data_IF_614587417368
#
_entry.id   IF_614587417368
#
_cell.length_a   1.000
_cell.length_b   1.000
_cell.length_c   1.000
_cell.angle_alpha   90.00
_cell.angle_beta   90.00
_cell.angle_gamma   90.00
#
_symmetry.space_group_name_H-M   'P 1'
#
loop_
_entity.id
_entity.type
_entity.pdbx_description
1 polymer ?
#
# COMPACT_ATOMS: atom_id res chain seq x y z
N UNK A 1 -3.52 37.30 -33.61
CA UNK A 1 -2.42 36.74 -34.19
C UNK A 1 -1.78 35.68 -33.56
N UNK A 2 -2.42 34.27 -34.06
CA UNK A 2 -2.09 33.19 -34.17
C UNK A 2 -0.42 32.85 -34.19
N UNK A 3 0.18 32.42 -33.20
CA UNK A 3 2.04 31.90 -33.24
C UNK A 3 1.61 30.48 -33.35
N UNK A 4 1.52 29.60 -33.94
CA UNK A 4 1.72 28.48 -34.29
C UNK A 4 3.25 27.74 -33.73
N UNK A 5 2.63 27.10 -32.90
CA UNK A 5 3.70 26.28 -31.82
C UNK A 5 3.94 25.48 -32.58
N UNK A 6 5.51 25.07 -33.48
CA UNK A 6 6.04 24.00 -34.10
C UNK A 6 6.01 22.41 -33.35
N UNK A 7 5.51 21.73 -34.20
CA UNK A 7 5.79 20.41 -34.28
C UNK A 7 7.32 20.13 -34.11
N UNK A 8 8.02 19.46 -33.17
CA UNK A 8 8.90 18.91 -33.31
C UNK A 8 9.34 17.58 -32.55
N UNK A 9 9.61 16.50 -33.72
CA UNK A 9 10.50 15.00 -33.34
C UNK A 9 10.50 14.48 -32.30
N UNK A 10 9.90 12.97 -32.21
CA UNK A 10 10.25 11.93 -31.97
C UNK A 10 11.25 11.71 -32.42
N UNK A 11 13.23 11.92 -32.17
CA UNK A 11 14.04 10.54 -32.09
C UNK A 11 14.79 11.48 -31.06
N UNK A 12 14.98 10.22 -30.53
CA UNK A 12 16.17 9.96 -29.18
C UNK A 12 16.26 9.40 -28.27
N UNK A 13 16.48 8.09 -29.09
CA UNK A 13 16.84 6.81 -28.19
C UNK A 13 17.65 7.29 -27.13
N UNK A 14 18.17 7.28 -26.45
CA UNK A 14 19.09 7.55 -25.18
C UNK A 14 18.79 6.59 -24.08
N UNK A 15 19.74 5.50 -24.48
CA UNK A 15 19.85 4.39 -23.56
C UNK A 15 20.32 4.44 -22.25
N UNK A 16 20.78 5.97 -21.79
CA UNK A 16 21.68 6.09 -20.21
C UNK A 16 21.44 6.64 -19.57
N UNK A 17 20.35 7.27 -19.55
CA UNK A 17 19.43 8.37 -19.25
C UNK A 17 18.65 7.97 -17.81
N UNK A 18 18.75 7.43 -16.83
CA UNK A 18 17.99 7.60 -15.79
C UNK A 18 16.69 8.54 -15.29
N UNK A 19 15.88 8.78 -16.06
CA UNK A 19 14.48 9.84 -15.37
C UNK A 19 13.91 10.17 -16.40
N UNK A 20 12.36 11.04 -15.98
CA UNK A 20 11.37 11.58 -16.86
C UNK A 20 12.08 12.88 -18.08
N UNK A 21 13.55 13.03 -18.29
CA UNK A 21 13.86 14.31 -18.75
C UNK A 21 13.47 14.32 -20.08
N UNK A 22 12.73 13.10 -21.14
CA UNK A 22 12.04 13.58 -22.03
C UNK A 22 10.54 13.99 -22.39
N UNK A 23 10.15 14.17 -21.18
CA UNK A 23 8.70 14.82 -20.80
C UNK A 23 8.70 16.04 -21.32
N UNK A 24 8.22 16.22 -21.65
CA UNK A 24 7.88 18.20 -21.83
C UNK A 24 7.73 19.20 -20.42
N UNK A 25 8.72 19.69 -20.64
CA UNK A 25 9.41 21.13 -19.55
C UNK A 25 7.66 21.72 -19.44
N UNK A 26 6.52 22.22 -18.40
CA UNK A 26 6.39 23.11 -18.77
C UNK A 26 6.76 24.41 -17.37
N UNK A 27 6.48 25.47 -17.84
CA UNK A 27 6.58 26.67 -17.08
C UNK A 27 5.39 26.81 -16.36
N UNK A 28 5.44 26.82 -14.71
CA UNK A 28 4.05 27.34 -14.16
C UNK A 28 4.18 29.11 -14.18
N UNK A 29 2.66 29.02 -14.42
CA UNK A 29 2.84 30.92 -14.81
C UNK A 29 1.88 30.76 -13.32
N UNK A 30 2.35 32.33 -12.21
CA UNK A 30 1.99 32.41 -11.26
C UNK A 30 0.65 33.98 -11.42
N UNK A 31 -0.38 34.08 -11.62
CA UNK A 31 -1.25 34.58 -11.18
C UNK A 31 -1.95 34.78 -10.11
N UNK A 32 -2.31 36.40 -9.26
CA UNK A 32 -3.08 36.60 -8.36
C UNK A 32 -4.79 36.75 -8.99
N UNK A 33 -5.49 36.00 -8.43
CA UNK A 33 -6.44 35.99 -9.05
C UNK A 33 -7.37 36.05 -6.94
N UNK A 34 -8.27 37.18 -6.42
CA UNK A 34 -8.76 37.28 -5.37
C UNK A 34 -7.82 37.23 -4.09
N UNK A 35 -6.75 37.42 -4.17
CA UNK A 35 -5.94 37.52 -2.95
C UNK A 35 -5.30 36.33 -3.03
N UNK A 36 -5.52 35.06 -3.92
CA UNK A 36 -4.84 33.75 -4.03
C UNK A 36 -3.68 33.92 -4.53
N UNK A 37 -2.40 32.91 -4.81
CA UNK A 37 -1.78 32.59 -6.06
C UNK A 37 -2.15 31.28 -6.43
N UNK A 38 -2.81 31.93 -7.76
CA UNK A 38 -2.93 30.40 -8.95
C UNK A 38 -1.96 30.15 -9.77
N UNK A 39 -1.71 28.84 -9.51
CA UNK A 39 -0.16 28.49 -10.95
C UNK A 39 -1.53 27.92 -11.72
N UNK A 40 -0.97 28.35 -12.95
CA UNK A 40 -1.35 27.57 -14.47
C UNK A 40 -0.06 26.99 -15.12
N UNK A 41 -0.33 25.45 -15.25
CA UNK A 41 0.86 24.57 -15.89
C UNK A 41 -0.32 23.74 -17.01
N UNK A 42 0.63 23.39 -18.24
CA UNK A 42 0.41 22.10 -19.35
C UNK A 42 0.58 20.62 -18.19
N UNK A 43 -0.27 19.75 -18.24
CA UNK A 43 -0.30 18.41 -17.55
C UNK A 43 -0.75 17.79 -18.65
N UNK A 44 -0.45 16.28 -18.23
CA UNK A 44 -0.72 15.20 -19.29
C UNK A 44 -1.88 14.47 -18.38
N UNK A 45 -3.30 13.91 -18.88
CA UNK A 45 -3.55 12.53 -18.53
C UNK A 45 -2.97 11.76 -17.82
N UNK A 46 -3.36 10.97 -17.12
CA UNK A 46 -2.35 9.34 -17.07
C UNK A 46 -3.17 8.53 -17.25
N UNK A 47 -4.87 8.84 -17.83
CA UNK A 47 -5.19 8.01 -18.47
C UNK A 47 -5.22 8.13 -19.89
N UNK A 48 -4.85 8.79 -20.72
CA UNK A 48 -4.81 9.05 -22.10
C UNK A 48 -3.82 8.39 -22.82
N UNK A 49 -4.25 7.89 -23.94
CA UNK A 49 -3.70 7.68 -24.75
C UNK A 49 -2.43 8.13 -25.83
N UNK A 50 -2.55 9.89 -26.09
CA UNK A 50 -1.74 10.42 -27.00
C UNK A 50 -0.73 11.71 -25.73
N UNK A 51 -0.68 11.38 -24.75
CA UNK A 51 -0.11 12.08 -23.98
C UNK A 51 0.00 13.30 -24.23
N UNK A 52 -1.54 13.85 -24.77
CA UNK A 52 -1.82 15.51 -25.00
C UNK A 52 -1.64 16.34 -24.17
N UNK A 53 -1.16 17.34 -24.27
CA UNK A 53 -1.08 18.91 -23.05
C UNK A 53 -2.66 19.40 -22.83
N UNK A 54 -2.76 19.15 -21.80
CA UNK A 54 -3.75 20.21 -21.45
C UNK A 54 -3.49 21.11 -20.09
N UNK A 55 -4.16 21.93 -20.59
CA UNK A 55 -3.78 23.70 -19.70
C UNK A 55 -4.77 23.09 -18.17
N UNK A 56 -4.19 23.53 -16.94
CA UNK A 56 -4.82 23.23 -15.58
C UNK A 56 -4.28 24.69 -14.90
N UNK A 57 -5.40 25.17 -13.91
CA UNK A 57 -5.06 26.22 -12.84
C UNK A 57 -5.49 25.53 -11.41
N UNK A 58 -4.98 26.15 -10.75
CA UNK A 58 -5.07 25.18 -9.52
C UNK A 58 -4.74 26.29 -8.44
N UNK A 59 -5.13 26.24 -7.04
CA UNK A 59 -4.49 26.84 -5.98
C UNK A 59 -3.81 25.80 -5.56
N UNK A 60 -2.72 25.88 -4.67
CA UNK A 60 -2.33 25.14 -3.54
C UNK A 60 -2.72 25.46 -2.25
N UNK A 61 -3.25 24.88 -1.42
CA UNK A 61 -4.61 24.87 -0.22
C UNK A 61 -3.23 24.36 1.08
N UNK A 62 -2.94 23.13 1.02
CA UNK A 62 -2.23 23.07 2.63
C UNK A 62 -0.78 21.72 1.91
N UNK A 63 -0.03 22.41 2.69
CA UNK A 63 1.12 21.08 2.93
C UNK A 63 0.61 19.76 3.85
N UNK A 64 0.60 18.50 3.07
CA UNK A 64 -0.26 17.62 3.57
C UNK A 64 1.35 16.73 3.97
N UNK A 65 2.28 16.23 3.39
CA UNK A 65 3.10 15.40 3.05
C UNK A 65 4.31 15.99 3.10
N UNK A 66 5.70 15.63 4.01
CA UNK A 66 7.06 16.30 3.47
C UNK A 66 7.86 15.07 4.07
N UNK A 67 9.05 14.60 2.45
CA UNK A 67 9.47 13.41 2.72
C UNK A 67 11.05 13.33 2.31
N UNK A 68 11.99 12.25 2.28
CA UNK A 68 13.03 11.99 1.47
C UNK A 68 12.99 12.69 -0.20
N UNK A 69 11.90 12.36 -0.29
CA UNK A 69 11.49 12.27 -2.28
C UNK A 69 11.04 13.45 -2.79
N UNK A 70 10.42 14.32 -1.58
CA UNK A 70 10.25 16.11 -1.66
C UNK A 70 8.70 16.24 -0.91
N UNK A 71 7.77 16.78 -1.67
CA UNK A 71 6.89 17.19 -1.01
C UNK A 71 5.44 17.32 -1.78
N UNK A 72 4.72 16.82 -0.44
CA UNK A 72 3.09 16.54 -1.16
C UNK A 72 2.26 17.99 -0.77
N UNK A 73 1.65 18.32 -1.44
CA UNK A 73 0.52 19.26 -1.39
C UNK A 73 -0.42 19.14 -1.46
N UNK A 74 -1.82 19.69 -1.06
CA UNK A 74 -3.47 19.35 -1.36
C UNK A 74 -3.42 20.50 -2.32
N UNK A 75 -3.88 20.43 -3.85
CA UNK A 75 -4.23 21.95 -4.23
C UNK A 75 -6.12 21.44 -4.71
N UNK A 76 -6.44 22.28 -5.19
CA UNK A 76 -7.89 22.78 -5.90
C UNK A 76 -7.81 23.33 -6.99
N UNK A 77 -8.47 22.80 -8.35
CA UNK A 77 -9.04 23.14 -9.04
C UNK A 77 -9.80 24.46 -9.40
N UNK A 78 -8.80 25.33 -10.42
CA UNK A 78 -9.81 26.84 -10.14
C UNK A 78 -11.23 26.47 -11.13
N UNK A 79 -11.09 25.85 -12.12
CA UNK A 79 -12.51 25.20 -12.63
C UNK A 79 -13.53 24.92 -12.42
N UNK A 80 -13.00 23.67 -11.81
CA UNK A 80 -13.86 22.52 -11.20
C UNK A 80 -14.02 22.76 -9.59
N UNK A 81 -12.87 23.14 -9.19
CA UNK A 81 -13.41 23.09 -7.57
C UNK A 81 -12.48 22.06 -7.13
N UNK A 82 -12.65 20.93 -7.82
CA UNK A 82 -12.17 19.11 -7.04
C UNK A 82 -10.86 19.40 -6.56
N UNK A 83 -10.49 18.48 -5.52
CA UNK A 83 -9.21 19.11 -4.60
C UNK A 83 -8.40 17.24 -5.50
N UNK A 84 -7.03 17.69 -5.26
CA UNK A 84 -5.96 16.39 -5.36
C UNK A 84 -4.80 16.57 -4.79
N UNK A 85 -3.89 15.92 -4.51
CA UNK A 85 -2.71 15.60 -4.25
C UNK A 85 -1.48 15.96 -4.97
N UNK A 86 -0.74 17.00 -5.29
CA UNK A 86 0.32 16.76 -6.21
C UNK A 86 1.86 16.61 -5.32
N UNK A 87 2.16 15.63 -5.80
CA UNK A 87 3.64 14.69 -5.29
C UNK A 87 4.72 15.91 -5.75
N UNK A 88 5.64 16.60 -5.72
CA UNK A 88 6.99 16.85 -6.07
C UNK A 88 7.75 16.13 -5.81
N UNK A 89 8.24 15.29 -6.80
CA UNK A 89 9.53 14.56 -6.61
C UNK A 89 10.94 15.34 -7.91
N UNK A 90 12.02 15.35 -6.91
CA UNK A 90 12.93 15.74 -7.47
C UNK A 90 13.82 14.96 -8.42
N UNK A 91 13.90 15.35 -10.19
CA UNK A 91 14.62 14.00 -10.64
C UNK A 91 16.09 14.23 -10.41
N UNK A 92 16.92 12.79 -10.20
CA UNK A 92 18.11 12.86 -10.34
C UNK A 92 18.25 12.16 -11.41
N UNK A 93 19.98 13.18 -12.16
CA UNK A 93 20.17 12.23 -13.13
C UNK A 93 20.89 10.35 -12.72
N UNK A 94 20.81 10.32 -11.80
CA UNK A 94 21.52 9.23 -10.82
C UNK A 94 20.53 8.32 -10.33
N UNK A 95 19.58 8.12 -10.34
CA UNK A 95 18.60 7.79 -9.50
C UNK A 95 17.22 7.54 -10.69
N UNK A 96 17.42 6.52 -11.15
CA UNK A 96 16.33 5.68 -12.39
C UNK A 96 15.21 5.71 -10.77
N UNK A 97 13.97 6.77 -11.42
CA UNK A 97 12.52 7.28 -10.44
C UNK A 97 11.81 6.12 -11.46
N UNK A 98 10.98 5.19 -11.16
CA UNK A 98 10.07 4.18 -11.76
C UNK A 98 8.66 4.53 -11.37
N UNK A 99 8.24 5.05 -10.25
CA UNK A 99 7.24 5.61 -9.70
C UNK A 99 5.82 6.36 -10.74
N UNK A 100 6.04 7.11 -11.99
CA UNK A 100 5.29 7.16 -13.28
C UNK A 100 4.74 5.90 -13.76
N UNK A 101 5.76 5.36 -13.90
CA UNK A 101 6.00 3.97 -14.83
C UNK A 101 5.00 3.18 -14.39
N UNK A 102 5.24 2.54 -12.56
CA UNK A 102 4.13 1.87 -11.82
C UNK A 102 3.10 2.54 -11.69
N UNK A 103 2.76 3.55 -11.33
CA UNK A 103 1.80 4.44 -11.12
C UNK A 103 0.86 4.62 -12.20
N UNK A 104 0.79 4.87 -13.20
CA UNK A 104 0.32 4.92 -15.09
C UNK A 104 -0.50 3.51 -14.80
N UNK A 105 -0.16 2.58 -14.81
CA UNK A 105 -0.43 1.03 -15.32
C UNK A 105 -1.16 0.70 -14.44
N UNK A 106 -1.27 1.45 -13.04
CA UNK A 106 -2.46 0.72 -11.88
C UNK A 106 -3.68 1.57 -11.87
N UNK A 107 -4.97 0.87 -11.77
CA UNK A 107 -6.41 0.95 -11.82
C UNK A 107 -7.00 0.06 -10.61
N UNK A 108 -7.13 0.10 -9.93
CA UNK A 108 -8.08 -0.63 -8.91
C UNK A 108 -8.54 0.52 -7.18
N UNK A 109 -9.61 -0.15 -6.71
CA UNK A 109 -10.29 0.96 -5.83
C UNK A 109 -9.14 1.21 -4.44
N UNK A 110 -8.56 0.13 -4.37
CA UNK A 110 -7.39 0.20 -3.03
C UNK A 110 -6.36 0.78 -3.18
N UNK A 111 -6.26 1.14 -4.40
CA UNK A 111 -4.66 1.88 -5.02
C UNK A 111 -4.92 3.50 -4.73
N UNK A 112 -4.43 4.30 -4.84
CA UNK A 112 -4.53 5.69 -5.21
C UNK A 112 -4.07 6.06 -6.33
N UNK A 113 -5.25 6.21 -7.10
CA UNK A 113 -5.19 6.79 -8.88
C UNK A 113 -4.02 8.01 -8.73
N UNK A 114 -3.02 7.87 -9.86
CA UNK A 114 -2.82 8.84 -10.61
C UNK A 114 -3.60 9.26 -11.81
N UNK A 115 -3.73 11.11 -11.69
CA UNK A 115 -4.88 11.62 -12.30
C UNK A 115 -4.10 12.13 -13.33
N UNK A 116 -3.18 12.62 -13.51
CA UNK A 116 -2.10 13.90 -14.13
C UNK A 116 -0.80 13.94 -13.58
N UNK A 117 0.12 14.07 -14.09
CA UNK A 117 1.78 14.00 -14.25
C UNK A 117 2.11 15.74 -15.03
N UNK A 118 3.52 16.42 -15.05
CA UNK A 118 3.82 16.85 -15.90
C UNK A 118 5.30 17.21 -15.07
N UNK A 119 5.91 17.67 -15.84
CA UNK A 119 7.85 17.86 -15.46
C UNK A 119 7.79 19.66 -15.43
N UNK A 120 8.06 19.75 -14.33
CA UNK A 120 8.76 21.53 -14.20
C UNK A 120 10.39 21.26 -14.15
N UNK A 121 10.98 22.90 -14.81
CA UNK A 121 12.05 23.36 -14.15
C UNK A 121 12.52 24.45 -13.27
N UNK A 122 13.35 23.89 -12.41
CA UNK A 122 14.03 25.27 -11.09
C UNK A 122 14.56 25.90 -11.96
N UNK A 123 14.84 26.89 -12.82
CA UNK A 123 15.49 27.43 -13.68
C UNK A 123 16.74 28.20 -12.25
N UNK A 124 16.62 28.04 -10.97
CA UNK A 124 17.57 28.59 -10.33
C UNK A 124 18.92 27.76 -9.49
N UNK A 125 17.85 26.53 -9.73
CA UNK A 125 18.91 25.24 -9.02
C UNK A 125 19.20 24.21 -10.30
N UNK A 126 18.65 24.38 -11.52
CA UNK A 126 19.02 23.57 -12.67
C UNK A 126 18.17 22.42 -12.17
N UNK A 127 17.50 22.42 -11.50
CA UNK A 127 16.40 21.10 -11.19
C UNK A 127 15.42 20.74 -11.83
N UNK A 128 15.06 19.44 -12.50
CA UNK A 128 13.71 19.32 -13.01
C UNK A 128 13.19 18.22 -11.62
N UNK A 129 11.65 19.01 -11.64
CA UNK A 129 10.47 18.10 -10.61
C UNK A 129 9.72 16.59 -12.22
N UNK A 130 9.39 16.23 -11.34
CA UNK A 130 8.33 15.55 -11.82
C UNK A 130 6.98 15.19 -11.08
N UNK A 131 5.86 16.16 -11.27
CA UNK A 131 4.94 16.15 -10.55
C UNK A 131 3.71 15.37 -10.70
N UNK A 132 3.09 14.83 -9.23
CA UNK A 132 2.62 13.42 -10.04
C UNK A 132 0.78 14.20 -9.11
N UNK A 133 0.03 14.35 -10.32
CA UNK A 133 -1.25 14.28 -9.54
C UNK A 133 -1.99 13.78 -9.24
N UNK A 134 -2.56 13.21 -7.91
CA UNK A 134 -3.05 12.26 -7.86
C UNK A 134 -5.40 12.37 -7.14
N UNK A 135 -5.44 11.60 -6.95
CA UNK A 135 -6.82 11.55 -6.21
C UNK A 135 -6.52 12.30 -4.73
N UNK A 136 -6.93 13.20 -4.09
CA UNK A 136 -7.10 13.55 -2.75
C UNK A 136 -7.98 12.71 -1.73
N UNK A 137 -7.00 12.27 -0.73
CA UNK A 137 -7.47 11.20 0.71
C UNK A 137 -7.54 12.10 1.37
N UNK A 138 -8.34 11.94 2.67
CA UNK A 138 -8.10 12.52 4.02
C UNK A 138 -7.29 12.83 5.24
N UNK A 139 -7.10 11.33 5.09
CA UNK A 139 -6.27 10.82 6.53
C UNK A 139 -5.02 9.83 6.03
N UNK A 140 -4.59 9.13 6.92
CA UNK A 140 -3.95 8.30 6.64
C UNK A 140 -3.84 7.53 7.85
N UNK A 141 -4.05 5.72 7.72
CA UNK A 141 -4.40 5.09 8.76
C UNK A 141 -3.52 5.58 9.77
N UNK A 142 -2.15 6.17 9.87
CA UNK A 142 -1.52 6.15 11.20
C UNK A 142 -2.16 7.63 11.65
N UNK A 143 -2.77 8.72 11.05
CA UNK A 143 -3.16 9.40 11.84
C UNK A 143 -4.69 9.22 12.79
N UNK A 144 -5.41 8.06 11.91
CA UNK A 144 -6.77 7.58 12.87
C UNK A 144 -6.28 6.53 13.91
N UNK A 145 -5.25 5.62 13.61
CA UNK A 145 -4.67 5.06 14.60
C UNK A 145 -4.54 5.62 15.91
N UNK A 146 -3.42 6.88 15.85
CA UNK A 146 -3.00 7.75 16.66
C UNK A 146 -4.15 8.61 17.02
N UNK A 147 -5.26 8.94 16.25
CA UNK A 147 -6.36 9.40 17.21
C UNK A 147 -7.21 8.72 17.95
N UNK A 148 -7.04 7.41 17.89
CA UNK A 148 -7.91 6.80 19.29
C UNK A 148 -6.97 6.80 20.06
N UNK A 149 -5.81 6.16 19.91
CA UNK A 149 -4.90 6.15 21.18
C UNK A 149 -4.54 7.39 21.89
N UNK A 150 -4.54 8.72 21.40
CA UNK A 150 -4.59 10.01 22.03
C UNK A 150 -5.62 10.04 22.43
N UNK A 151 -7.03 9.68 22.17
CA UNK A 151 -8.24 9.73 23.18
C UNK A 151 -8.43 8.33 24.42
N UNK A 152 -7.10 7.48 24.39
CA UNK A 152 -7.20 6.26 24.88
C UNK A 152 -8.59 5.32 24.50
N UNK A 153 -9.05 5.34 23.11
CA UNK A 153 -9.78 4.46 23.07
C UNK A 153 -8.93 3.44 21.85
N UNK A 154 -9.62 2.20 22.42
CA UNK A 154 -9.24 1.26 21.15
C UNK A 154 -10.11 1.40 19.83
N UNK A 155 -8.83 1.29 18.90
CA UNK A 155 -9.35 1.21 17.27
C UNK A 155 -10.44 0.12 16.92
N UNK A 156 -11.56 0.25 16.64
CA UNK A 156 -12.57 -0.51 16.66
C UNK A 156 -12.54 -1.93 15.69
N UNK A 157 -12.57 -3.23 16.40
CA UNK A 157 -12.33 -4.21 15.47
C UNK A 157 -12.99 -4.27 13.94
N UNK A 158 -14.36 -3.95 14.18
CA UNK A 158 -14.65 -4.06 13.11
C UNK A 158 -14.07 -2.93 11.62
N UNK A 159 -13.52 -1.96 12.44
CA UNK A 159 -12.56 -1.19 11.48
C UNK A 159 -11.40 -1.60 10.84
N UNK A 160 -10.88 -2.21 12.14
CA UNK A 160 -9.17 -3.21 12.13
C UNK A 160 -9.49 -4.20 10.51
N UNK A 161 -10.63 -5.29 10.64
CA UNK A 161 -10.92 -5.91 9.69
C UNK A 161 -11.14 -5.23 8.14
N UNK A 162 -12.29 -4.04 8.30
CA UNK A 162 -12.73 -3.22 7.11
C UNK A 162 -11.47 -2.99 6.13
N UNK A 163 -10.79 -2.02 6.96
CA UNK A 163 -9.06 -1.64 6.52
C UNK A 163 -8.12 -2.65 6.37
N UNK A 164 -7.83 -3.62 6.79
CA UNK A 164 -7.04 -4.62 6.36
C UNK A 164 -7.26 -5.79 5.62
N UNK A 165 -8.38 -5.48 5.17
CA UNK A 165 -9.45 -6.43 4.10
C UNK A 165 -8.95 -5.79 2.61
N UNK A 166 -8.94 -4.44 2.56
CA UNK A 166 -8.70 -3.49 1.34
C UNK A 166 -7.43 -3.27 1.27
N UNK A 167 -6.44 -3.12 2.66
CA UNK A 167 -4.82 -3.13 2.30
C UNK A 167 -4.34 -4.36 1.18
N UNK A 168 -4.83 -5.88 2.23
CA UNK A 168 -4.37 -6.79 1.43
C UNK A 168 -5.05 -6.86 -0.21
N UNK A 169 -6.49 -6.75 -0.24
CA UNK A 169 -6.54 -6.16 -1.82
C UNK A 169 -6.31 -5.86 -2.91
N UNK A 170 -5.46 -4.55 -2.46
CA UNK A 170 -4.19 -3.34 -2.81
C UNK A 170 -3.01 -4.15 -3.10
N UNK A 171 -2.33 -4.40 -2.37
CA UNK A 171 -1.28 -5.39 -2.61
C UNK A 171 -1.61 -6.51 -3.67
N UNK A 172 -2.75 -7.82 -3.10
CA UNK A 172 -3.07 -8.58 -4.13
C UNK A 172 -2.94 -7.99 -5.77
N UNK A 173 -3.45 -7.49 -5.52
CA UNK A 173 -3.64 -6.73 -7.09
C UNK A 173 -2.00 -5.88 -8.17
N UNK A 174 -1.25 -5.52 -6.92
CA UNK A 174 -0.15 -5.31 -7.33
C UNK A 174 0.92 -6.36 -7.28
N UNK A 175 0.60 -7.26 -6.49
CA UNK A 175 1.56 -8.43 -6.57
C UNK A 175 1.31 -9.38 -7.52
N UNK A 176 -0.40 -9.22 -7.98
CA UNK A 176 -0.50 -9.74 -9.10
C UNK A 176 0.25 -9.57 -10.61
N UNK A 177 0.74 -8.25 -10.51
CA UNK A 177 1.38 -7.65 -12.01
C UNK A 177 2.84 -7.58 -11.67
N UNK A 178 3.49 -8.45 -10.30
CA UNK A 178 4.87 -8.49 -9.78
C UNK A 178 5.29 -7.44 -9.55
N UNK A 179 4.49 -6.86 -8.90
CA UNK A 179 5.13 -4.85 -8.25
C UNK A 179 5.22 -5.70 -6.73
N UNK A 180 6.45 -5.09 -6.33
CA UNK A 180 6.34 -4.95 -4.61
C UNK A 180 6.61 -3.34 -4.24
N UNK A 181 5.64 -3.41 -3.46
CA UNK A 181 5.45 -1.92 -3.22
C UNK A 181 7.02 -1.19 -2.48
N UNK A 182 7.50 -2.33 -0.93
CA UNK A 182 8.51 -2.57 -0.50
C UNK A 182 8.81 -0.92 0.20
N UNK A 183 7.17 -0.65 0.60
CA UNK A 183 8.00 0.41 1.99
C UNK A 183 6.24 0.57 2.39
N UNK A 184 5.79 -0.68 2.64
CA UNK A 184 4.32 -0.32 3.57
C UNK A 184 4.26 -0.46 5.05
N UNK A 185 3.35 0.94 5.41
CA UNK A 185 3.38 1.44 6.42
C UNK A 185 2.09 1.71 6.74
N UNK A 186 1.98 2.44 7.90
CA UNK A 186 0.35 3.14 8.12
C UNK A 186 0.62 4.65 7.37
N UNK A 187 1.76 5.28 7.07
CA UNK A 187 1.59 5.98 6.80
C UNK A 187 1.17 6.13 5.28
N UNK A 188 1.38 5.35 4.28
CA UNK A 188 1.43 5.46 3.00
C UNK A 188 0.24 4.16 2.55
N UNK A 189 -0.37 4.15 3.85
CA UNK A 189 -2.35 3.96 3.55
C UNK A 189 -3.29 5.00 3.90
N UNK A 190 -3.52 5.53 2.76
CA UNK A 190 -4.40 6.77 2.76
C UNK A 190 -5.72 6.18 3.27
N UNK A 191 -7.04 7.02 3.89
CA UNK A 191 -7.92 6.48 4.03
C UNK A 191 -9.15 7.58 4.27
N UNK A 192 -10.52 7.46 3.87
CA UNK A 192 -11.75 8.42 4.23
C UNK A 192 -12.35 7.59 5.09
N UNK A 193 -12.05 7.98 6.70
CA UNK A 193 -13.33 7.28 7.76
C UNK A 193 -14.74 7.42 7.36
N UNK A 194 -15.01 8.86 6.47
CA UNK A 194 -17.03 8.88 6.17
C UNK A 194 -17.24 7.95 5.00
N UNK A 195 -16.05 7.33 4.14
CA UNK A 195 -16.57 6.33 3.18
C UNK A 195 -16.33 5.10 3.51
N UNK A 196 -15.35 4.73 4.59
CA UNK A 196 -14.64 3.56 4.77
C UNK A 196 -13.55 2.99 3.92
N UNK A 197 -13.01 3.75 2.41
CA UNK A 197 -12.13 3.37 1.96
C UNK A 197 -10.81 3.60 2.04
N UNK A 198 -9.76 2.24 2.15
CA UNK A 198 -8.41 2.52 2.39
C UNK A 198 -7.92 2.32 0.59
N UNK A 199 -6.45 3.23 0.61
CA UNK A 199 -5.74 3.55 -0.68
C UNK A 199 -4.63 3.25 -0.14
N UNK A 200 -3.65 2.23 -0.97
CA UNK A 200 -2.16 2.15 -1.39
C UNK A 200 -1.75 3.53 -1.85
N UNK A 201 -0.79 3.97 -1.28
CA UNK A 201 -0.27 5.39 -2.24
C UNK A 201 1.48 5.41 -1.43
N UNK A 202 2.19 6.09 -2.65
CA UNK A 202 3.76 6.18 -2.26
C UNK A 202 4.33 4.75 -3.13
N UNK A 203 3.90 4.95 -4.05
CA UNK A 203 4.82 3.88 -5.12
C UNK A 203 6.69 3.84 -5.47
N UNK A 204 6.92 5.05 -4.55
CA UNK A 204 8.86 6.03 -4.94
C UNK A 204 9.97 4.66 -4.77
N UNK A 205 9.23 3.84 -3.83
CA UNK A 205 9.83 2.33 -3.32
C UNK A 205 9.96 1.45 -4.06
N UNK A 206 8.43 1.04 -5.06
CA UNK A 206 7.74 0.43 -5.56
C UNK A 206 8.83 -0.24 -7.01
N UNK A 207 9.05 -1.34 -7.21
CA UNK A 207 9.83 -2.07 -8.17
C UNK A 207 8.92 -4.02 -8.67
N UNK A 208 9.14 -3.74 -10.02
CA UNK A 208 8.41 -4.90 -10.53
C UNK A 208 9.74 -5.81 -10.23
N UNK A 209 9.35 -7.08 -9.37
CA UNK A 209 10.49 -8.01 -9.50
C UNK A 209 10.70 -9.09 -10.16
N UNK A 210 11.74 -9.53 -10.57
CA UNK A 210 11.75 -10.11 -11.77
C UNK A 210 13.08 -11.18 -11.14
N UNK A 211 12.58 -12.44 -11.37
CA UNK A 211 13.36 -13.71 -10.82
C UNK A 211 14.79 -13.75 -11.22
N UNK A 212 15.51 -14.04 -10.22
CA UNK A 212 16.75 -14.31 -10.38
C UNK A 212 17.55 -12.80 -10.96
N UNK A 213 16.74 -11.62 -10.48
CA UNK A 213 17.79 -10.17 -10.58
C UNK A 213 18.16 -9.48 -9.14
N UNK A 214 19.30 -9.13 -8.35
CA UNK A 214 19.53 -8.88 -7.69
C UNK A 214 18.45 -7.53 -7.15
N UNK A 215 18.33 -7.08 -5.68
CA UNK A 215 17.45 -5.85 -5.00
C UNK A 215 18.16 -5.44 -4.22
N UNK A 216 18.27 -4.17 -4.09
CA UNK A 216 18.64 -3.12 -3.02
C UNK A 216 18.14 -3.77 -1.26
N UNK A 217 18.62 -4.49 -0.66
CA UNK A 217 18.01 -5.08 0.61
C UNK A 217 17.68 -4.32 1.54
N UNK A 218 18.67 -2.85 1.82
CA UNK A 218 18.50 -1.27 2.51
C UNK A 218 16.97 -1.05 1.83
N UNK A 219 15.68 -1.23 1.75
CA UNK A 219 14.67 -0.85 1.48
C UNK A 219 13.91 -0.98 2.77
N UNK A 220 12.43 -0.56 2.24
CA UNK A 220 11.50 -0.27 3.42
C UNK A 220 11.60 0.76 5.18
N UNK A 221 10.46 1.18 5.41
CA UNK A 221 10.85 1.76 6.47
C UNK A 221 10.89 0.85 7.91
N UNK A 222 12.16 1.32 8.62
CA UNK A 222 12.72 0.02 9.50
C UNK A 222 11.84 -0.72 10.20
N UNK A 223 10.49 -0.26 11.18
CA UNK A 223 9.67 -0.94 12.27
C UNK A 223 8.91 -1.64 11.09
N UNK A 224 8.55 -1.14 9.63
CA UNK A 224 7.81 -2.78 8.70
C UNK A 224 9.05 -3.34 7.99
N UNK A 225 9.81 -3.54 8.10
CA UNK A 225 10.97 -4.12 7.17
C UNK A 225 11.43 -5.56 8.19
N UNK A 226 11.15 -6.61 6.73
CA UNK A 226 10.60 -7.69 7.12
C UNK A 226 12.54 -8.37 6.98
N UNK A 227 12.55 -9.47 7.88
CA UNK A 227 13.81 -10.08 8.33
C UNK A 227 14.60 -10.81 7.49
N UNK A 228 14.48 -10.86 6.35
CA UNK A 228 15.31 -11.12 5.17
C UNK A 228 15.95 -9.85 4.63
N UNK A 229 15.12 -8.83 4.50
CA UNK A 229 15.86 -7.61 4.10
C UNK A 229 17.00 -7.06 5.24
N UNK A 230 16.92 -7.14 6.51
CA UNK A 230 17.28 -7.16 7.66
C UNK A 230 19.03 -7.92 7.72
N UNK A 231 18.67 -8.94 7.23
CA UNK A 231 20.04 -9.91 6.89
C UNK A 231 20.35 -10.20 5.44
N UNK A 232 19.90 -8.68 4.75
CA UNK A 232 20.83 -8.40 2.97
C UNK A 232 20.35 -9.38 2.15
N UNK A 233 19.02 -9.93 2.35
CA UNK A 233 18.85 -10.83 0.70
C UNK A 233 18.88 -9.70 -0.08
N UNK A 234 19.10 -9.83 -1.41
CA UNK A 234 18.72 -9.10 -2.08
C UNK A 234 18.13 -9.62 -3.54
N UNK A 235 18.08 -11.49 -3.23
CA UNK A 235 16.52 -12.09 -3.92
C UNK A 235 15.08 -12.18 -3.10
N UNK A 236 14.59 -11.33 -2.83
CA UNK A 236 13.32 -11.20 -1.98
C UNK A 236 12.06 -11.51 -3.05
N UNK A 237 11.46 -11.16 -2.84
CA UNK A 237 9.74 -11.48 -2.80
C UNK A 237 9.07 -10.43 -2.45
N UNK A 238 7.30 -10.84 -3.34
CA UNK A 238 6.54 -9.99 -2.47
C UNK A 238 6.02 -10.15 -1.49
N UNK A 239 6.33 -10.72 -0.89
CA UNK A 239 6.51 -11.66 0.47
C UNK A 239 6.93 -10.90 1.77
N UNK A 240 7.76 -9.63 1.22
CA UNK A 240 8.50 -8.69 2.11
C UNK A 240 7.45 -7.33 2.32
N UNK A 241 6.49 -7.15 1.22
CA UNK A 241 5.09 -6.62 1.69
C UNK A 241 3.85 -7.03 2.82
N UNK A 242 4.08 -8.42 2.53
CA UNK A 242 3.30 -9.09 3.67
C UNK A 242 3.36 -9.17 4.78
N UNK A 243 4.94 -9.22 5.24
CA UNK A 243 5.08 -9.07 6.61
C UNK A 243 5.09 -7.52 7.29
N UNK A 244 5.01 -6.50 6.01
CA UNK A 244 5.03 -5.20 6.76
C UNK A 244 3.18 -5.02 6.94
N UNK A 245 2.63 -5.71 6.06
CA UNK A 245 1.28 -5.42 6.33
C UNK A 245 0.86 -6.22 7.63
N UNK A 246 1.48 -7.53 8.27
CA UNK A 246 1.50 -8.15 9.66
C UNK A 246 2.02 -6.65 10.26
N UNK A 247 3.03 -6.45 10.19
CA UNK A 247 3.30 -5.43 10.99
C UNK A 247 2.30 -3.94 11.33
N UNK A 248 1.61 -3.77 10.13
CA UNK A 248 0.65 -2.54 10.24
C UNK A 248 -0.70 -3.37 10.90
N UNK A 249 -0.98 -4.85 10.93
CA UNK A 249 -2.22 -5.32 11.60
C UNK A 249 -2.26 -5.29 12.82
N UNK A 250 -0.77 -5.75 13.47
CA UNK A 250 -0.65 -5.64 14.79
C UNK A 250 -0.47 -4.09 15.65
N UNK A 251 0.06 -3.44 14.86
CA UNK A 251 0.10 -1.84 14.84
C UNK A 251 -1.72 -1.30 15.35
N UNK A 252 -2.61 -1.60 14.72
CA UNK A 252 -3.49 -1.01 14.94
C UNK A 252 -4.20 -1.89 16.42
N UNK A 253 -3.86 -2.61 16.68
CA UNK A 253 -4.42 -3.58 18.44
C UNK A 253 -3.63 -2.40 19.18
N UNK A 254 -2.47 -2.08 19.12
CA UNK A 254 -1.30 -1.83 20.47
C UNK A 254 -1.08 -0.46 20.14
N UNK A 255 -1.58 0.14 18.96
CA UNK A 255 -1.45 1.77 18.63
C UNK A 255 0.07 2.17 18.55
N UNK A 256 1.06 1.45 17.87
CA UNK A 256 2.43 1.68 18.29
C UNK A 256 3.09 0.35 17.17
N UNK A 257 4.25 0.84 16.83
CA UNK A 257 5.10 -0.30 15.86
C UNK A 257 5.75 -1.63 16.60
N UNK A 258 5.02 -2.67 16.33
CA UNK A 258 5.58 -3.79 16.84
C UNK A 258 6.87 -4.47 17.00
N UNK A 259 7.64 -4.23 16.40
CA UNK A 259 9.46 -3.89 15.90
C UNK A 259 10.12 -2.64 15.75
N UNK A 260 9.81 -1.92 17.28
CA UNK A 260 10.22 -0.64 17.61
C UNK A 260 11.78 -0.77 17.43
N UNK A 261 12.95 -1.34 16.02
CA UNK A 261 14.03 -1.15 16.21
C UNK A 261 14.88 0.20 16.31
N UNK A 262 16.26 0.63 17.08
CA UNK A 262 17.06 2.17 16.03
C UNK A 262 17.93 1.60 15.15
N UNK A 263 18.34 0.68 14.81
CA UNK A 263 19.72 0.13 14.11
C UNK A 263 18.76 -1.43 13.09
N UNK A 264 19.94 -1.71 12.39
CA UNK A 264 19.25 -3.08 11.64
C UNK A 264 19.19 -3.88 12.83
N UNK A 265 20.81 -3.90 13.72
CA UNK A 265 20.59 -5.31 13.88
C UNK A 265 19.50 -4.85 15.69
N UNK A 266 19.35 -4.25 15.79
CA UNK A 266 18.08 -4.04 16.58
C UNK A 266 16.82 -4.19 16.59
N UNK A 267 16.29 -4.15 15.01
CA UNK A 267 15.48 -4.50 14.54
C UNK A 267 15.18 -5.66 14.30
N UNK A 268 16.21 -6.70 14.16
CA UNK A 268 16.22 -7.92 14.26
C UNK A 268 16.06 -8.38 15.58
N UNK A 269 16.83 -7.60 16.57
CA UNK A 269 16.50 -8.43 17.84
C UNK A 269 15.15 -8.00 18.60
N UNK A 270 14.34 -6.87 18.09
CA UNK A 270 12.98 -6.97 18.53
C UNK A 270 12.21 -8.44 17.89
N UNK A 271 12.69 -8.57 16.86
CA UNK A 271 11.38 -9.40 15.72
C UNK A 271 11.73 -10.61 16.62
N UNK A 272 13.55 -11.06 17.11
CA UNK A 272 13.51 -12.35 18.25
C UNK A 272 13.28 -12.44 19.21
N UNK A 273 12.97 -10.97 20.44
CA UNK A 273 12.33 -10.68 21.18
C UNK A 273 10.28 -11.52 21.08
N UNK A 274 9.72 -11.13 20.11
CA UNK A 274 8.75 -11.87 19.74
C UNK A 274 8.35 -13.13 19.51
N UNK A 275 9.09 -13.56 17.95
CA UNK A 275 8.99 -14.75 17.18
C UNK A 275 10.04 -15.64 17.93
N UNK A 276 10.46 -15.17 19.25
CA UNK A 276 12.01 -16.14 19.44
C UNK A 276 13.45 -15.97 18.34
N UNK A 277 14.12 -17.49 18.49
CA UNK A 277 15.50 -16.88 17.78
C UNK A 277 14.85 -18.22 16.50
N UNK A 278 15.35 -17.76 15.08
CA UNK A 278 15.03 -18.45 14.17
C UNK A 278 16.09 -19.25 14.50
N UNK A 279 15.15 -20.58 13.45
CA UNK A 279 16.27 -22.08 13.53
C UNK A 279 17.63 -21.43 12.72
N UNK A 280 18.48 -22.26 12.04
CA UNK A 280 19.46 -22.34 10.94
C UNK A 280 18.83 -22.56 9.28
N UNK A 281 17.74 -23.27 9.77
CA UNK A 281 17.02 -23.62 8.65
C UNK A 281 15.83 -22.49 7.77
N UNK A 282 15.51 -21.81 8.87
CA UNK A 282 14.80 -20.39 8.60
C UNK A 282 15.95 -19.37 8.11
N UNK A 283 16.99 -18.79 8.69
CA UNK A 283 17.77 -18.06 7.96
C UNK A 283 18.47 -18.25 6.72
N UNK A 284 18.85 -19.57 6.43
CA UNK A 284 18.64 -19.97 5.18
C UNK A 284 17.91 -19.59 4.21
N UNK A 285 16.88 -19.46 4.50
CA UNK A 285 15.49 -19.55 3.68
C UNK A 285 15.21 -17.90 3.72
N UNK A 286 15.83 -17.30 4.50
CA UNK A 286 15.80 -15.68 4.16
C UNK A 286 16.89 -15.25 3.89
N UNK A 287 17.70 -15.20 3.91
CA UNK A 287 18.99 -15.33 2.98
C UNK A 287 19.75 -16.54 3.03
N UNK A 288 20.32 -17.76 1.96
CA UNK A 288 21.25 -18.28 1.11
C UNK A 288 22.77 -18.06 1.41
N UNK A 289 23.02 -17.18 1.92
CA UNK A 289 24.51 -16.11 1.86
C UNK A 289 24.82 -16.21 2.85
N UNK A 290 24.05 -16.19 4.17
CA UNK A 290 24.45 -15.60 5.41
C UNK A 290 25.27 -16.69 5.96
N UNK A 291 26.34 -15.97 6.21
CA UNK A 291 27.40 -16.92 6.56
C UNK A 291 28.01 -16.59 8.31
N UNK A 292 27.65 -15.59 8.76
CA UNK A 292 27.60 -15.34 10.42
C UNK A 292 26.58 -15.33 11.35
N UNK A 293 27.18 -15.29 12.47
CA UNK A 293 26.78 -15.19 13.85
C UNK A 293 25.58 -16.27 14.78
N UNK A 294 25.60 -16.57 15.61
CA UNK A 294 25.22 -17.37 16.79
C UNK A 294 24.20 -15.94 16.95
N UNK A 295 22.92 -16.61 17.01
CA UNK A 295 21.81 -15.58 17.99
C UNK A 295 21.72 -16.29 18.94
N UNK A 296 21.22 -14.78 20.27
CA UNK A 296 21.44 -14.72 21.28
C UNK A 296 20.03 -15.95 21.26
N UNK A 297 19.99 -17.04 22.25
CA UNK A 297 18.47 -17.93 22.63
C UNK A 297 17.59 -16.79 23.14
N UNK A 298 16.13 -17.07 22.30
CA UNK A 298 14.96 -16.62 22.52
C UNK A 298 13.60 -17.19 22.82
N UNK A 299 13.10 -17.41 23.87
CA UNK A 299 11.54 -18.43 23.80
C UNK A 299 10.97 -17.17 22.95
N UNK A 300 9.76 -17.45 22.16
CA UNK A 300 8.69 -16.81 21.42
C UNK A 300 8.08 -16.44 22.72
N UNK A 301 7.14 -14.80 22.23
CA UNK A 301 5.98 -14.71 23.20
C UNK A 301 4.85 -14.38 22.78
N UNK A 302 4.08 -15.43 23.32
CA UNK A 302 2.87 -15.53 23.28
C UNK A 302 1.86 -13.95 22.04
N UNK A 303 1.28 -14.74 20.98
CA UNK A 303 0.54 -13.12 20.63
C UNK A 303 -0.11 -12.27 21.62
N UNK A 304 -0.96 -13.09 22.34
CA UNK A 304 -2.21 -12.89 23.33
C UNK A 304 -1.24 -11.52 23.81
N UNK A 305 -0.55 -12.09 24.59
CA UNK A 305 0.65 -11.12 25.69
C UNK A 305 0.96 -9.85 24.73
N UNK A 306 1.60 -10.30 23.30
CA UNK A 306 1.87 -9.01 22.49
C UNK A 306 0.85 -7.77 22.45
N UNK A 307 -0.81 -8.53 21.74
CA UNK A 307 -1.42 -7.64 21.34
C UNK A 307 -2.34 -7.31 22.96
N UNK A 308 -1.81 -7.76 24.37
CA UNK A 308 -2.29 -7.01 25.40
C UNK A 308 -4.11 -7.17 25.71
N UNK A 309 -3.68 -8.42 24.80
CA UNK A 309 -5.51 -9.03 25.20
C UNK A 309 -6.45 -8.46 24.00
N UNK A 310 -5.92 -8.02 23.45
CA UNK A 310 -7.12 -6.81 22.47
C UNK A 310 -7.07 -7.64 20.98
N UNK A 311 -6.54 -8.46 20.71
CA UNK A 311 -6.45 -9.45 19.37
C UNK A 311 -7.75 -10.71 19.74
N UNK A 312 -8.66 -10.71 19.13
CA UNK A 312 -9.22 -12.06 18.35
C UNK A 312 -8.70 -13.23 18.21
N UNK A 313 -8.89 -14.61 18.28
CA UNK A 313 -7.78 -15.71 17.72
C UNK A 313 -7.91 -15.79 16.57
N UNK A 314 -8.99 -15.35 15.88
CA UNK A 314 -8.55 -15.38 14.49
C UNK A 314 -7.95 -14.26 14.03
N UNK A 315 -8.24 -13.32 14.82
CA UNK A 315 -6.58 -12.04 14.35
C UNK A 315 -5.00 -12.17 14.72
N UNK A 316 -5.19 -13.33 16.11
CA UNK A 316 -4.10 -13.75 16.03
C UNK A 316 -3.32 -14.78 14.89
N UNK A 317 -4.18 -15.74 14.10
CA UNK A 317 -3.92 -16.77 13.27
C UNK A 317 -3.23 -15.86 12.21
N UNK A 318 -4.38 -14.71 11.66
CA UNK A 318 -3.88 -14.36 10.51
C UNK A 318 -2.68 -13.30 11.01
N UNK A 319 -2.78 -12.68 12.31
CA UNK A 319 -0.77 -12.21 12.65
C UNK A 319 0.31 -13.41 12.11
N UNK A 320 -0.11 -14.54 12.61
CA UNK A 320 1.05 -15.84 12.80
C UNK A 320 1.27 -15.87 11.38
N UNK A 321 0.13 -16.28 10.67
CA UNK A 321 0.54 -16.23 9.24
C UNK A 321 1.11 -15.33 8.40
N UNK A 322 1.06 -14.12 8.72
CA UNK A 322 1.92 -12.75 7.90
C UNK A 322 3.32 -12.42 8.48
N UNK A 323 3.43 -12.93 9.49
CA UNK A 323 4.68 -12.66 10.27
C UNK A 323 5.25 -13.95 10.52
N UNK A 324 5.78 -14.65 9.49
CA UNK A 324 6.96 -15.70 9.46
C UNK A 324 8.05 -15.11 9.04
N UNK A 325 9.23 -15.66 9.81
CA UNK A 325 10.57 -16.07 9.20
C UNK A 325 10.79 -15.90 8.09
N UNK A 326 10.31 -17.99 7.46
CA UNK A 326 10.36 -17.99 6.23
C UNK A 326 9.25 -17.38 5.24
N UNK A 327 10.03 -16.20 4.23
CA UNK A 327 9.24 -15.83 3.15
C UNK A 327 7.92 -16.63 2.26
N UNK A 328 8.32 -17.70 2.46
CA UNK A 328 7.05 -18.62 1.36
C UNK A 328 6.45 -19.13 2.49
N UNK A 329 6.47 -18.98 3.66
CA UNK A 329 5.45 -19.69 4.66
C UNK A 329 4.12 -18.83 4.79
N UNK A 330 4.69 -17.23 4.50
CA UNK A 330 3.55 -16.27 4.88
C UNK A 330 2.52 -16.68 4.07
N UNK A 331 1.16 -16.46 4.57
CA UNK A 331 -0.18 -16.63 3.53
C UNK A 331 0.38 -15.35 2.66
N UNK A 332 -0.31 -15.30 1.25
CA UNK A 332 -0.46 -14.63 -0.03
C UNK A 332 -0.99 -13.19 0.74
N UNK A 333 -1.08 -12.08 -0.18
CA UNK A 333 -2.43 -10.91 0.56
C UNK A 333 -3.94 -11.96 -0.45
N UNK A 334 -3.74 -12.20 -1.54
CA UNK A 334 -4.69 -13.03 -2.07
C UNK A 334 -5.45 -14.10 -0.79
N UNK A 335 -4.75 -15.19 -0.60
CA UNK A 335 -5.50 -15.81 0.22
C UNK A 335 -5.89 -15.37 1.77
N UNK A 336 -5.04 -14.82 1.96
CA UNK A 336 -5.40 -13.90 3.18
C UNK A 336 -6.45 -12.97 3.27
N UNK A 337 -7.33 -12.48 2.13
CA UNK A 337 -8.69 -11.54 1.83
C UNK A 337 -9.63 -13.08 2.65
N UNK A 338 -9.36 -14.17 1.92
CA UNK A 338 -10.19 -15.46 2.50
C UNK A 338 -10.17 -16.18 3.61
N UNK A 339 -9.28 -15.52 4.63
CA UNK A 339 -9.04 -15.50 5.87
C UNK A 339 -10.26 -15.32 6.69
N UNK A 340 -10.71 -16.12 7.80
CA UNK A 340 -11.92 -16.18 8.84
C UNK A 340 -12.23 -15.08 9.98
N UNK A 341 -11.01 -13.84 9.67
CA UNK A 341 -10.99 -13.01 10.59
C UNK A 341 -11.98 -12.09 9.72
N UNK A 342 -12.26 -12.07 8.44
CA UNK A 342 -12.48 -11.43 7.50
C UNK A 342 -14.43 -11.90 7.26
N UNK A 343 -14.77 -12.58 8.17
CA UNK A 343 -15.88 -13.43 7.84
C UNK A 343 -17.05 -12.41 8.12
N UNK A 344 -16.69 -11.96 8.72
CA UNK A 344 -18.25 -10.73 9.20
C UNK A 344 -18.36 -9.79 7.99
N UNK A 345 -17.42 -9.54 7.56
CA UNK A 345 -17.18 -8.43 6.17
C UNK A 345 -18.03 -9.06 4.98
N UNK A 346 -17.94 -10.32 4.32
CA UNK A 346 -18.41 -11.33 4.07
C UNK A 346 -20.18 -12.20 4.50
N UNK A 347 -20.98 -11.84 5.76
CA UNK A 347 -22.09 -12.26 6.44
C UNK A 347 -23.26 -11.47 4.98
N UNK A 348 -24.16 -12.32 4.67
CA UNK A 348 -25.14 -11.28 3.84
C UNK A 348 -25.64 -10.53 4.88
N UNK A 349 -26.04 -9.22 3.62
CA UNK A 349 -26.23 -7.88 4.72
C UNK A 349 -25.43 -7.30 5.52
N UNK A 350 -24.44 -7.67 5.38
CA UNK A 350 -23.17 -7.02 6.27
C UNK A 350 -23.26 -5.16 6.04
N UNK A 351 -23.27 -4.38 6.65
CA UNK A 351 -23.57 -3.11 6.98
C UNK A 351 -22.22 -2.50 7.49
N UNK A 352 -21.96 -1.07 7.60
CA UNK A 352 -21.11 -0.25 8.47
C UNK A 352 -21.66 -0.29 10.01
N UNK A 353 -21.26 0.25 10.95
CA UNK A 353 -22.19 0.39 12.14
C UNK A 353 -23.32 1.58 12.58
N UNK A 354 -22.88 2.22 11.85
CA UNK A 354 -23.88 3.35 11.32
C UNK A 354 -25.02 2.70 10.45
N UNK A 355 -25.10 1.71 9.64
CA UNK A 355 -26.01 0.89 9.08
C UNK A 355 -25.97 1.30 7.65
N UNK A 356 -25.02 2.09 7.29
CA UNK A 356 -24.34 2.75 5.85
C UNK A 356 -23.79 1.46 4.84
N UNK A 357 -23.88 1.27 4.32
CA UNK A 357 -23.48 -0.16 2.83
C UNK A 357 -22.09 -0.41 3.14
N UNK A 358 -21.34 -0.92 3.31
CA UNK A 358 -20.10 -1.45 3.16
C UNK A 358 -19.29 -0.61 1.39
N UNK A 359 -17.87 -0.10 1.58
CA UNK A 359 -17.76 -0.30 0.78
C UNK A 359 -17.02 -1.00 -0.40
N UNK A 360 -17.08 -0.89 -1.99
CA UNK A 360 -16.93 -2.34 -2.61
C UNK A 360 -15.45 -2.39 -2.61
N UNK A 361 -15.71 -4.04 -1.61
CA UNK A 361 -14.92 -5.04 -1.07
C UNK A 361 -15.11 -6.53 -2.15
N UNK A 362 -15.92 -7.25 -2.80
CA UNK A 362 -16.19 -7.93 -3.47
C UNK A 362 -16.09 -7.54 -5.27
N UNK A 363 -16.25 -6.65 -5.44
CA UNK A 363 -16.29 -6.08 -6.80
C UNK A 363 -14.74 -6.74 -7.79
N UNK A 364 -14.50 -8.04 -7.28
CA UNK A 364 -13.11 -8.69 -8.12
C UNK A 364 -13.12 -8.49 -9.51
N UNK A 365 -12.32 -7.84 -10.19
CA UNK A 365 -11.72 -8.31 -12.02
C UNK A 365 -11.19 -9.56 -11.98
N UNK A 366 -11.74 -10.24 -13.24
CA UNK A 366 -11.87 -11.23 -13.48
C UNK A 366 -10.18 -11.87 -13.84
N UNK A 367 -8.95 -11.01 -13.58
CA UNK A 367 -8.13 -11.03 -13.32
C UNK A 367 -7.36 -11.55 -12.14
N UNK A 368 -8.35 -10.42 -11.13
CA UNK A 368 -7.66 -10.45 -9.81
C UNK A 368 -8.48 -12.06 -9.33
N UNK A 369 -9.44 -12.93 -9.53
CA UNK A 369 -10.16 -14.05 -9.40
C UNK A 369 -9.31 -15.13 -10.21
N UNK A 370 -8.44 -15.17 -10.87
CA UNK A 370 -7.15 -15.91 -11.54
C UNK A 370 -5.87 -16.18 -11.10
N UNK A 371 -5.89 -15.09 -10.00
CA UNK A 371 -4.89 -15.85 -8.91
C UNK A 371 -4.71 -17.02 -8.34
N UNK A 372 -6.09 -17.15 -7.85
CA UNK A 372 -6.13 -18.80 -6.92
C UNK A 372 -7.63 -19.13 -7.27
N UNK A 373 -8.13 -19.16 -8.29
CA UNK A 373 -9.48 -19.69 -8.65
C UNK A 373 -9.95 -20.98 -7.18
N UNK A 374 -9.50 -21.88 -6.80
CA UNK A 374 -9.91 -22.49 -5.69
C UNK A 374 -10.51 -21.96 -4.98
N UNK A 375 -10.01 -20.81 -4.30
CA UNK A 375 -10.59 -20.02 -3.05
C UNK A 375 -11.58 -18.74 -3.28
N UNK A 376 -11.79 -18.59 -4.76
CA UNK A 376 -12.97 -17.80 -5.05
C UNK A 376 -14.26 -17.33 -4.27
N UNK A 377 -14.76 -19.11 -4.00
CA UNK A 377 -16.02 -19.24 -3.36
C UNK A 377 -15.94 -18.36 -1.36
N UNK A 378 -14.85 -18.54 -1.65
CA UNK A 378 -14.38 -17.93 0.22
C UNK A 378 -14.10 -16.51 -0.02
N UNK A 379 -14.01 -15.60 -1.00
CA UNK A 379 -13.81 -14.64 -1.35
C UNK A 379 -15.34 -13.76 -1.21
N UNK A 380 -16.29 -14.22 -1.70
CA UNK A 380 -17.62 -13.37 -1.87
C UNK A 380 -18.49 -13.71 -0.83
N UNK A 381 -19.34 -12.82 -0.48
CA UNK A 381 -20.51 -13.27 0.81
C UNK A 381 -21.25 -14.47 0.45
N UNK A 382 -21.65 -14.85 1.31
CA UNK A 382 -22.03 -16.16 1.56
C UNK A 382 -23.41 -16.22 1.08
N UNK A 383 -24.36 -16.27 -0.15
CA UNK A 383 -25.81 -16.33 -0.07
C UNK A 383 -26.17 -16.19 0.93
N UNK A 384 -27.49 -15.61 1.22
CA UNK A 384 -28.38 -16.22 2.66
C UNK A 384 -29.25 -17.32 2.00
N UNK A 385 -28.84 -18.13 2.76
CA UNK A 385 -29.48 -19.39 2.51
C UNK A 385 -31.18 -19.43 2.11
N UNK A 386 -31.51 -19.93 1.33
CA UNK A 386 -32.80 -20.54 0.63
C UNK A 386 -32.59 -21.82 1.81
N UNK A 387 -33.53 -21.84 2.73
CA UNK A 387 -33.56 -22.15 3.88
C UNK A 387 -33.02 -23.80 3.63
N UNK A 388 -32.28 -24.54 4.45
CA UNK A 388 -32.06 -26.11 4.36
C UNK A 388 -33.11 -26.27 5.18
N UNK A 389 -34.12 -26.95 4.23
CA UNK A 389 -34.93 -28.23 5.31
C UNK A 389 -33.95 -29.25 5.86
N UNK A 390 -34.50 -28.91 7.39
CA UNK A 390 -33.85 -29.94 7.91
C UNK A 390 -35.00 -31.44 7.63
N UNK A 391 -34.58 -31.91 7.30
CA UNK A 391 -35.13 -33.53 7.20
C UNK A 391 -35.48 -33.84 8.17
N UNK A 392 -36.09 -34.01 9.32
CA UNK A 392 -36.09 -34.71 10.23
C UNK A 392 -35.93 -36.33 10.10
N UNK A 393 -35.30 -36.25 10.39
CA UNK A 393 -34.65 -38.11 10.41
C UNK A 393 -35.18 -38.43 11.22
N UNK A 394 -36.40 -38.75 12.09
CA UNK A 394 -37.07 -40.06 12.67
C UNK A 394 -36.30 -40.78 12.89
N UNK A 395 -35.68 -41.47 14.10
CA UNK A 395 -34.91 -42.48 14.07
C UNK A 395 -36.20 -43.35 14.63
N UNK A 396 -36.81 -44.48 13.72
CA UNK A 396 -37.50 -45.40 14.28
C UNK A 396 -36.87 -46.29 15.00
N UNK A 397 -36.36 -46.53 16.05
CA UNK A 397 -36.55 -47.69 16.46
C UNK A 397 -37.28 -49.19 16.36
N UNK A 398 -36.32 -50.17 15.92
CA UNK A 398 -37.66 -51.41 16.21
C UNK A 398 -37.93 -51.86 17.21
N UNK A 399 -39.25 -52.75 17.78
CA UNK A 399 -39.35 -53.48 18.40
C UNK A 399 -38.97 -54.97 18.21
N UNK A 400 -37.95 -55.55 19.26
CA UNK A 400 -38.42 -56.23 19.28
C UNK A 400 -37.16 -56.81 20.34
#
# INVERSE_FOLDING_TARGET
MARKLTAFSTTGNNPGGGGYYHLPITDIVITKRDGQKVKTVQVVRADGADDELIEMSYISTKVIGKGTFGVVQQIKLVDSGEVYAVKWVRQDRKFKNRELQIIRSLSHPNITRLCYFFCTLDKNKDTVYLNLIMEYIPETVHRVIMHYSRNKHTFPLFFIKLYMYQVLRGLAYIHMLGICHRDIKPQNLLCDPDKCVVKVCDFGSAKILIKDEPNVAYICSRYYRAPELILGATEYTTMVDVWSAGCVLAEFFIARPVFPGDSNLDQFSEIMRILGTPTEEQVLQMNPNWTECRFPKRKSVPWERVLEGKGTPKAIDLLIRLLDYVPSKRITCFDGMAHSFFDDLRLAGATLPDGGPLPALFNFSNEELQVNPAINHLLRPQQAGTGSNLVSRKSSLPKK
#
